data_IF_046986672237
#
_entry.id   IF_046986672237
#
_cell.length_a   1.000
_cell.length_b   1.000
_cell.length_c   1.000
_cell.angle_alpha   90.00
_cell.angle_beta   90.00
_cell.angle_gamma   90.00
#
_symmetry.space_group_name_H-M   'P 1'
#
loop_
_entity.id
_entity.type
_entity.pdbx_description
1 polymer ?
#
# COMPACT_ATOMS: atom_id res chain seq x y z
N UNK A 1 -9.60 -7.87 -7.62
CA UNK A 1 -8.40 -7.29 -5.98
C UNK A 1 -8.25 -6.42 -6.85
N UNK A 2 -8.18 -5.18 -5.85
CA UNK A 2 -7.31 -3.94 -6.04
C UNK A 2 -6.52 -3.23 -5.01
N UNK A 3 -5.46 -3.11 -5.69
CA UNK A 3 -4.48 -2.83 -4.69
C UNK A 3 -4.79 -1.16 -4.21
N UNK A 4 -4.59 -0.61 -3.25
CA UNK A 4 -4.47 0.98 -3.04
C UNK A 4 -3.47 1.09 -1.80
N UNK A 5 -3.28 2.47 -1.68
CA UNK A 5 -2.42 2.80 -0.50
C UNK A 5 -2.85 2.86 0.94
N UNK A 6 -2.37 2.39 1.62
CA UNK A 6 -2.63 2.88 3.02
C UNK A 6 -2.42 4.59 3.51
N UNK A 7 -3.26 5.05 2.72
CA UNK A 7 -2.96 6.70 3.10
C UNK A 7 -2.66 7.38 4.95
N UNK A 8 -3.16 6.28 5.69
CA UNK A 8 -2.90 6.96 6.97
C UNK A 8 -1.39 6.60 7.63
N UNK A 9 -0.96 5.23 7.54
CA UNK A 9 0.43 4.82 7.66
C UNK A 9 1.16 5.86 6.27
N UNK A 10 1.25 6.03 5.21
CA UNK A 10 2.04 6.56 4.48
C UNK A 10 2.37 8.49 4.94
N UNK A 11 0.97 8.74 5.33
CA UNK A 11 1.14 10.21 5.99
C UNK A 11 1.59 10.45 7.45
N UNK A 12 1.35 8.89 7.91
CA UNK A 12 2.38 9.22 9.30
C UNK A 12 3.48 9.10 9.47
N UNK A 13 3.94 8.27 8.33
CA UNK A 13 5.78 8.15 7.84
C UNK A 13 6.01 9.32 7.48
N UNK A 14 5.54 9.84 6.29
CA UNK A 14 5.57 11.23 6.32
C UNK A 14 6.00 11.93 7.08
N UNK A 15 4.85 12.52 7.49
CA UNK A 15 5.36 13.03 8.50
C UNK A 15 6.85 13.37 10.06
N UNK A 16 6.70 11.92 10.17
CA UNK A 16 7.83 11.99 10.96
C UNK A 16 8.65 11.83 10.08
N UNK A 17 9.19 11.64 9.04
CA UNK A 17 10.17 12.18 8.36
C UNK A 17 10.36 14.00 8.09
N UNK A 18 9.65 14.60 8.22
CA UNK A 18 9.02 15.80 7.61
C UNK A 18 8.93 16.07 5.83
N UNK A 19 8.51 14.62 5.25
CA UNK A 19 8.11 15.10 3.56
C UNK A 19 6.65 16.01 3.82
N UNK A 20 6.95 17.15 2.44
CA UNK A 20 5.67 17.23 2.08
C UNK A 20 5.31 16.65 1.03
N UNK A 21 4.20 16.70 0.36
CA UNK A 21 3.70 15.56 -0.98
C UNK A 21 4.56 16.31 -2.01
N UNK A 22 5.13 17.37 -2.36
CA UNK A 22 5.98 17.43 -3.30
C UNK A 22 7.58 16.31 -3.33
N UNK A 23 7.88 16.53 -1.76
CA UNK A 23 9.24 15.85 -1.33
C UNK A 23 9.43 14.44 -1.42
N UNK A 24 8.10 13.87 -1.31
CA UNK A 24 7.15 12.15 -1.51
C UNK A 24 7.20 12.05 -3.41
N UNK A 25 6.49 13.24 -4.17
CA UNK A 25 6.88 13.35 -5.40
C UNK A 25 8.53 12.81 -6.11
N UNK A 26 8.98 13.90 -5.68
CA UNK A 26 10.57 13.79 -6.20
C UNK A 26 11.16 12.14 -5.41
N UNK A 27 10.89 12.41 -4.43
CA UNK A 27 11.62 10.82 -4.27
C UNK A 27 11.33 9.53 -4.79
N UNK A 28 10.10 9.63 -5.18
CA UNK A 28 9.33 8.41 -5.47
C UNK A 28 9.48 8.57 -7.62
N UNK A 29 9.94 9.98 -7.58
CA UNK A 29 10.29 9.42 -9.61
C UNK A 29 9.07 10.32 -9.71
N UNK A 30 8.09 10.75 -9.44
CA UNK A 30 6.22 10.74 -9.88
C UNK A 30 5.90 11.95 -10.02
N UNK A 31 4.60 12.91 -10.79
CA UNK A 31 4.50 13.98 -10.87
C UNK A 31 3.71 13.71 -9.57
N UNK A 32 3.97 15.47 -9.15
CA UNK A 32 2.83 15.97 -8.01
C UNK A 32 1.72 15.88 -7.90
N UNK A 33 0.97 15.55 -9.59
CA UNK A 33 -0.92 15.56 -9.68
C UNK A 33 -0.37 13.37 -9.57
N UNK A 34 -0.24 12.87 -9.74
CA UNK A 34 -0.06 11.61 -9.67
C UNK A 34 -0.26 11.16 -7.67
N UNK A 35 1.01 11.66 -7.36
CA UNK A 35 0.90 11.68 -5.79
C UNK A 35 -0.21 12.13 -5.27
N UNK A 36 -0.81 13.75 -5.43
CA UNK A 36 -2.14 14.37 -4.76
C UNK A 36 -2.85 13.29 -5.06
N UNK A 37 -3.37 12.86 -6.42
CA UNK A 37 -4.68 11.95 -6.96
C UNK A 37 -5.02 10.54 -5.68
N UNK A 38 -3.48 10.32 -5.70
CA UNK A 38 -3.74 8.98 -4.77
C UNK A 38 -3.44 9.17 -3.59
N UNK A 39 -2.70 9.99 -2.83
CA UNK A 39 -3.21 10.17 -1.59
C UNK A 39 -4.08 10.52 -1.02
N UNK A 40 -5.29 10.78 -2.00
CA UNK A 40 -6.65 11.08 -1.92
C UNK A 40 -7.26 10.34 -2.46
N UNK A 41 -6.82 9.30 -2.58
CA UNK A 41 -7.82 7.99 -3.16
C UNK A 41 -8.54 7.99 -4.04
N UNK A 42 -8.27 9.54 -5.27
CA UNK A 42 -8.56 9.18 -6.12
C UNK A 42 -8.27 8.12 -7.48
N UNK A 43 -7.07 7.77 -7.32
CA UNK A 43 -6.59 6.78 -8.22
C UNK A 43 -5.67 5.82 -7.57
N UNK A 44 -5.92 4.27 -7.92
CA UNK A 44 -4.85 3.68 -7.16
C UNK A 44 -3.45 3.66 -7.70
N UNK A 45 -2.24 3.28 -7.38
CA UNK A 45 -1.12 3.29 -7.39
C UNK A 45 -0.53 2.59 -8.59
N UNK A 46 -0.13 3.31 -9.33
CA UNK A 46 0.48 2.29 -10.37
C UNK A 46 1.89 1.94 -10.61
N UNK A 47 2.64 0.67 -11.23
CA UNK A 47 3.78 0.34 -10.71
C UNK A 47 4.83 1.09 -10.53
N UNK A 48 5.36 2.13 -11.41
CA UNK A 48 6.05 3.06 -11.21
C UNK A 48 6.38 3.60 -9.31
N UNK A 49 4.35 4.31 -8.93
CA UNK A 49 4.20 4.33 -7.58
C UNK A 49 5.11 3.64 -6.99
N UNK A 50 4.33 2.40 -7.42
CA UNK A 50 4.59 1.21 -5.81
C UNK A 50 5.57 0.81 -5.62
N UNK A 51 6.58 0.82 -7.07
CA UNK A 51 8.61 0.42 -7.03
C UNK A 51 8.76 1.38 -6.52
N UNK A 52 8.50 2.98 -6.90
CA UNK A 52 8.74 4.30 -6.22
C UNK A 52 8.86 4.70 -4.58
N UNK A 53 7.68 4.30 -4.10
CA UNK A 53 7.81 4.47 -2.57
C UNK A 53 8.07 3.20 -1.91
N UNK A 54 7.94 2.22 -2.31
CA UNK A 54 8.86 1.18 -1.55
C UNK A 54 10.04 1.34 -1.19
N UNK A 55 11.14 1.96 -2.56
CA UNK A 55 12.58 2.32 -2.82
C UNK A 55 12.04 3.48 -1.42
N UNK A 56 11.72 4.30 -1.28
CA UNK A 56 11.99 5.78 -0.87
C UNK A 56 11.35 5.21 0.80
N UNK A 57 10.50 4.23 0.75
CA UNK A 57 9.84 3.79 2.15
C UNK A 57 10.67 2.85 2.68
N UNK A 58 11.99 2.54 2.40
CA UNK A 58 12.78 1.01 2.91
C UNK A 58 12.26 0.94 4.47
N UNK A 59 11.92 1.21 5.44
CA UNK A 59 11.85 1.14 6.92
C UNK A 59 10.18 0.62 6.73
N UNK A 60 10.10 0.20 5.90
CA UNK A 60 8.19 0.10 5.72
C UNK A 60 7.94 -1.22 4.85
N UNK A 61 6.75 -2.14 5.11
CA UNK A 61 6.94 -3.27 4.26
C UNK A 61 6.01 -2.71 3.64
N UNK A 62 5.33 -4.07 2.33
CA UNK A 62 4.45 -3.68 1.65
C UNK A 62 3.13 -3.64 2.21
N UNK A 63 3.13 -4.51 3.12
CA UNK A 63 1.74 -4.54 3.63
C UNK A 63 1.57 -3.22 5.06
N UNK A 64 2.68 -2.96 4.77
CA UNK A 64 2.14 -0.87 5.60
C UNK A 64 1.85 -0.27 4.56
N UNK A 65 2.89 -0.27 3.15
CA UNK A 65 2.37 0.51 2.37
C UNK A 65 0.74 0.63 1.72
N UNK A 66 0.51 -0.77 1.82
CA UNK A 66 -0.47 -1.74 0.31
C UNK A 66 -1.87 -2.20 1.15
N UNK A 67 -2.99 -2.25 0.90
CA UNK A 67 -3.87 -2.40 1.42
C UNK A 67 -5.04 -2.93 -0.06
N UNK A 68 -5.21 -4.55 0.00
CA UNK A 68 -6.20 -5.14 -1.25
C UNK A 68 -7.82 -4.71 -0.46
N UNK A 69 -9.04 -4.21 -1.14
CA UNK A 69 -10.10 -2.99 -1.16
C UNK A 69 -10.84 -4.77 -1.29
N UNK A 70 -10.73 -5.61 -1.70
CA UNK A 70 -11.32 -6.65 -2.06
C UNK A 70 -11.68 -7.80 -1.47
N UNK A 71 -12.05 -8.48 -0.45
CA UNK A 71 -11.84 -9.79 0.17
C UNK A 71 -11.36 -10.82 -0.70
N UNK A 72 -10.62 -11.98 -0.17
CA UNK A 72 -10.24 -12.78 -0.94
C UNK A 72 -11.54 -13.77 -1.51
N UNK A 73 -11.38 -13.81 -2.79
CA UNK A 73 -12.71 -14.89 -3.31
C UNK A 73 -12.66 -16.32 -1.91
N UNK A 74 -14.11 -15.66 -1.53
CA UNK A 74 -14.11 -17.49 -1.12
C UNK A 74 -13.47 -18.72 -1.64
N UNK A 75 -13.10 -19.69 -0.62
CA UNK A 75 -12.29 -20.53 -1.55
C UNK A 75 -11.57 -21.16 -0.72
N UNK A 76 -10.91 -21.04 0.18
CA UNK A 76 -9.44 -21.25 1.35
C UNK A 76 -10.24 -21.57 2.64
N UNK A 77 -11.18 -22.19 2.66
CA UNK A 77 -11.75 -22.90 4.15
C UNK A 77 -10.67 -24.20 4.05
N UNK A 78 -9.76 -24.30 4.74
CA UNK A 78 -8.92 -25.68 5.18
C UNK A 78 -10.25 -26.10 5.67
N UNK A 79 -10.59 -27.33 5.45
CA UNK A 79 -11.49 -28.46 5.98
C UNK A 79 -10.24 -29.00 6.92
N UNK A 80 -10.35 -28.42 8.54
CA UNK A 80 -9.72 -29.36 8.90
C UNK A 80 -10.96 -30.80 9.32
N UNK A 81 -10.52 -31.17 8.63
CA UNK A 81 -10.74 -33.02 8.80
C UNK A 81 -10.58 -33.33 10.29
N UNK A 82 -11.15 -33.11 11.08
CA UNK A 82 -10.85 -33.82 12.42
C UNK A 82 -10.80 -35.07 11.98
N UNK A 83 -9.17 -35.22 12.49
CA UNK A 83 -8.81 -36.01 12.50
C UNK A 83 -9.61 -37.42 13.46
N UNK A 84 -10.64 -38.35 13.67
CA UNK A 84 -11.05 -38.62 14.52
C UNK A 84 -9.75 -39.65 15.46
N UNK A 85 -10.05 -39.50 16.17
CA UNK A 85 -8.93 -40.48 17.59
C UNK A 85 -8.94 -41.49 17.61
N UNK A 86 -8.23 -42.68 17.39
CA UNK A 86 -7.90 -43.92 16.99
C UNK A 86 -7.07 -43.93 17.41
#
# INVERSE_FOLDING_TARGET
MRLTLNIPKTLEFMDQKGWSETDLANKIGCSRVQVYRVLRGQRAPGNEFIAGLLSACREMGFNDLFIFEEPLPFGNEVDEEEVPNA
#
